data_IF_824753328930
#
_entry.id   IF_824753328930
#
_cell.length_a   1.000
_cell.length_b   1.000
_cell.length_c   1.000
_cell.angle_alpha   90.00
_cell.angle_beta   90.00
_cell.angle_gamma   90.00
#
_symmetry.space_group_name_H-M   'P 1'
#
loop_
_entity.id
_entity.type
_entity.pdbx_description
1 polymer ?
#
# COMPACT_ATOMS: atom_id res chain seq x y z
N UNK A 1 6.03 27.43 -51.68
CA UNK A 1 6.47 26.16 -51.19
C UNK A 1 6.04 26.28 -49.80
N UNK A 2 5.20 28.00 -49.41
CA UNK A 2 5.11 27.39 -47.46
C UNK A 2 3.61 26.99 -47.55
N UNK A 3 2.51 26.73 -48.58
CA UNK A 3 1.22 26.55 -47.78
C UNK A 3 1.31 24.94 -47.35
N UNK A 4 2.40 24.35 -47.73
CA UNK A 4 2.78 22.96 -47.47
C UNK A 4 2.60 22.32 -46.13
N UNK A 5 3.88 23.92 -45.54
CA UNK A 5 4.09 23.08 -43.96
C UNK A 5 3.37 23.56 -43.33
N UNK A 6 2.21 24.37 -43.23
CA UNK A 6 0.67 24.50 -42.85
C UNK A 6 -0.54 24.00 -42.87
N UNK A 7 0.33 22.72 -43.77
CA UNK A 7 -1.21 21.81 -44.10
C UNK A 7 -0.42 20.41 -43.02
N UNK A 8 0.48 20.38 -42.36
CA UNK A 8 0.20 19.74 -41.23
C UNK A 8 -0.34 20.05 -40.36
N UNK A 9 -1.02 20.93 -40.86
CA UNK A 9 -2.96 21.35 -40.16
C UNK A 9 -3.18 20.47 -39.33
N UNK A 10 -3.40 21.13 -38.02
CA UNK A 10 -4.59 20.67 -36.92
C UNK A 10 -5.29 19.51 -36.79
N UNK A 11 -5.88 18.94 -38.29
CA UNK A 11 -5.91 17.37 -38.12
C UNK A 11 -5.17 16.50 -37.60
N UNK A 12 -3.41 16.71 -37.96
CA UNK A 12 -2.81 15.99 -37.31
C UNK A 12 -2.79 16.49 -35.70
N UNK A 13 -2.58 17.58 -34.90
CA UNK A 13 -2.65 17.93 -33.77
C UNK A 13 -4.17 17.63 -32.95
N UNK A 14 -5.07 17.21 -34.01
CA UNK A 14 -6.65 17.03 -33.19
C UNK A 14 -6.68 15.83 -33.58
N UNK A 15 -6.16 14.95 -33.85
CA UNK A 15 -5.74 13.42 -34.30
C UNK A 15 -4.81 12.97 -32.94
N UNK A 16 -3.90 13.96 -32.76
CA UNK A 16 -3.10 13.41 -31.62
C UNK A 16 -4.05 13.88 -29.84
N UNK A 17 -4.44 14.77 -30.11
CA UNK A 17 -5.62 15.31 -29.00
C UNK A 17 -6.66 14.29 -28.56
N UNK A 18 -6.99 13.74 -29.67
CA UNK A 18 -8.14 12.83 -29.79
C UNK A 18 -7.96 11.14 -29.22
N UNK A 19 -6.86 10.96 -29.22
CA UNK A 19 -6.14 9.67 -28.50
C UNK A 19 -6.01 10.31 -26.74
N UNK A 20 -7.15 10.00 -25.97
CA UNK A 20 -7.29 9.83 -24.81
C UNK A 20 -9.04 10.12 -24.44
N UNK A 21 -9.94 10.52 -25.15
CA UNK A 21 -11.31 10.19 -24.37
C UNK A 21 -11.67 8.60 -23.91
N UNK A 22 -10.89 7.76 -24.62
CA UNK A 22 -11.35 6.55 -24.28
C UNK A 22 -10.64 6.50 -22.92
N UNK A 23 -12.13 6.43 -21.54
CA UNK A 23 -11.90 6.17 -20.58
C UNK A 23 -10.31 5.74 -20.17
N UNK A 24 -9.48 6.92 -19.56
CA UNK A 24 -8.61 6.18 -18.59
C UNK A 24 -9.14 5.62 -17.68
N UNK A 25 -8.73 4.42 -16.92
CA UNK A 25 -9.05 3.52 -16.48
C UNK A 25 -9.51 3.98 -14.83
N UNK A 26 -10.59 4.64 -14.91
CA UNK A 26 -10.67 5.52 -13.52
C UNK A 26 -9.97 5.11 -12.33
N UNK A 27 -10.11 3.49 -12.38
CA UNK A 27 -9.46 2.62 -10.81
C UNK A 27 -8.65 1.58 -11.60
N UNK A 28 -7.51 2.15 -12.21
CA UNK A 28 -6.65 0.87 -12.74
C UNK A 28 -6.32 -0.30 -11.51
N UNK A 29 -5.94 -0.11 -10.36
CA UNK A 29 -5.89 -0.76 -9.67
C UNK A 29 -7.02 -2.06 -9.14
N UNK A 30 -8.68 -1.75 -9.17
CA UNK A 30 -9.63 -2.66 -9.83
C UNK A 30 -9.73 -3.15 -10.64
N UNK A 31 -9.43 -2.74 -11.74
CA UNK A 31 -9.28 -3.03 -13.28
C UNK A 31 -8.48 -4.57 -13.36
N UNK A 32 -7.38 -4.00 -12.56
CA UNK A 32 -6.19 -5.23 -12.88
C UNK A 32 -6.47 -5.82 -11.79
N UNK A 33 -7.54 -6.57 -11.09
CA UNK A 33 -7.61 -7.25 -9.74
C UNK A 33 -7.57 -8.57 -10.46
N UNK A 34 -6.97 -9.44 -9.58
CA UNK A 34 -6.56 -10.83 -9.89
C UNK A 34 -7.06 -11.73 -8.77
N UNK A 35 -7.44 -12.46 -8.26
CA UNK A 35 -8.40 -12.99 -7.79
C UNK A 35 -7.06 -14.11 -6.70
N UNK A 36 -7.29 -14.02 -5.60
CA UNK A 36 -6.22 -14.57 -4.60
C UNK A 36 -7.13 -15.99 -3.76
N UNK A 37 -6.57 -16.29 -2.89
CA UNK A 37 -6.96 -17.79 -1.55
C UNK A 37 -8.11 -17.04 -0.84
N UNK A 38 -7.78 -15.29 -0.50
CA UNK A 38 -9.02 -14.46 -0.14
C UNK A 38 -10.02 -13.70 -0.43
N UNK A 39 -9.66 -13.49 -2.03
CA UNK A 39 -10.51 -13.00 -2.10
C UNK A 39 -10.79 -13.62 -3.94
N UNK A 40 -11.71 -14.82 -4.39
CA UNK A 40 -11.57 -15.80 -5.09
C UNK A 40 -12.74 -15.13 -6.01
N UNK A 41 -13.61 -14.21 -5.86
CA UNK A 41 -14.75 -13.44 -6.86
C UNK A 41 -14.09 -12.41 -7.14
N UNK A 42 -14.83 -11.59 -8.80
CA UNK A 42 -14.65 -10.76 -9.20
C UNK A 42 -14.73 -9.81 -8.08
N UNK A 43 -14.56 -8.37 -8.70
CA UNK A 43 -14.77 -7.04 -7.74
C UNK A 43 -15.84 -6.72 -7.97
N UNK A 44 -17.47 -6.26 -6.86
CA UNK A 44 -18.29 -6.76 -7.52
C UNK A 44 -19.09 -5.03 -7.87
N UNK A 45 -19.34 -4.67 -8.51
CA UNK A 45 -20.14 -3.63 -9.19
C UNK A 45 -20.29 -1.95 -8.30
N UNK A 46 -20.77 -2.58 -7.02
CA UNK A 46 -20.88 -1.79 -5.96
C UNK A 46 -19.70 -0.99 -6.00
N UNK A 47 -18.84 -1.16 -5.88
CA UNK A 47 -17.28 -1.04 -5.63
C UNK A 47 -17.03 -0.14 -6.29
N UNK A 48 -17.32 -0.24 -8.38
CA UNK A 48 -16.84 0.69 -9.18
C UNK A 48 -17.77 2.05 -9.18
N UNK A 49 -19.35 1.87 -8.76
CA UNK A 49 -20.11 2.42 -8.36
C UNK A 49 -19.57 3.35 -7.00
N UNK A 50 -19.38 3.10 -6.14
CA UNK A 50 -18.75 4.04 -5.18
C UNK A 50 -17.45 5.27 -5.69
N UNK A 51 -16.62 4.44 -6.82
CA UNK A 51 -15.71 4.80 -7.03
C UNK A 51 -16.12 6.17 -7.26
N UNK A 52 -16.74 5.43 -8.77
CA UNK A 52 -17.46 6.55 -9.99
C UNK A 52 -18.25 7.92 -9.22
N UNK A 53 -19.02 7.85 -7.70
CA UNK A 53 -19.65 8.73 -7.04
C UNK A 53 -19.07 9.16 -6.25
N UNK A 54 -17.58 9.28 -5.85
CA UNK A 54 -16.79 9.80 -5.14
C UNK A 54 -16.55 10.98 -5.33
N UNK A 55 -17.05 11.92 -5.59
CA UNK A 55 -16.59 13.50 -5.68
C UNK A 55 -15.02 13.51 -4.85
N UNK A 56 -13.83 13.96 -5.78
CA UNK A 56 -12.67 14.34 -4.96
C UNK A 56 -13.10 16.08 -4.93
N UNK A 57 -14.06 16.08 -3.72
CA UNK A 57 -13.36 17.38 -3.33
C UNK A 57 -12.11 17.55 -3.22
N UNK A 58 -11.65 18.49 -3.92
CA UNK A 58 -10.67 19.51 -3.52
C UNK A 58 -10.56 19.97 -1.70
N UNK A 59 -10.50 19.12 -1.25
CA UNK A 59 -10.14 18.77 0.40
C UNK A 59 -8.96 19.03 0.68
N UNK A 60 -8.92 20.62 1.35
CA UNK A 60 -8.11 21.02 2.10
C UNK A 60 -7.22 20.02 3.02
N UNK A 61 -7.54 18.86 3.33
CA UNK A 61 -6.74 17.71 3.94
C UNK A 61 -6.05 16.70 3.32
N UNK A 62 -6.33 17.04 1.65
CA UNK A 62 -5.47 16.04 0.67
C UNK A 62 -4.17 15.99 1.14
N UNK A 63 -3.27 14.76 0.76
CA UNK A 63 -1.70 15.13 1.36
C UNK A 63 -0.72 15.65 0.13
N UNK A 64 -0.90 17.01 0.26
CA UNK A 64 -0.55 17.73 -0.90
C UNK A 64 1.35 17.56 -0.89
N UNK A 65 1.78 16.97 0.31
CA UNK A 65 3.22 16.88 0.24
C UNK A 65 4.03 15.43 0.76
N UNK A 66 4.61 15.39 0.00
CA UNK A 66 5.51 14.19 -0.05
C UNK A 66 6.93 14.25 0.05
N UNK A 67 7.87 13.78 0.76
CA UNK A 67 7.17 13.01 2.07
C UNK A 67 6.12 13.23 2.93
N UNK A 68 5.49 12.11 3.70
CA UNK A 68 4.55 12.33 4.62
C UNK A 68 5.09 12.88 6.03
N UNK A 69 5.08 14.25 6.28
CA UNK A 69 5.50 14.52 7.67
C UNK A 69 4.94 13.51 8.57
N UNK A 70 5.17 12.32 9.14
CA UNK A 70 5.29 11.59 10.49
C UNK A 70 6.06 12.23 11.32
N UNK A 71 4.71 12.19 12.89
CA UNK A 71 5.50 12.17 14.10
C UNK A 71 6.16 11.45 14.74
N UNK A 72 7.28 11.54 15.86
CA UNK A 72 7.87 10.72 16.38
C UNK A 72 7.52 9.41 16.82
N UNK A 73 7.94 8.26 16.27
CA UNK A 73 6.73 6.83 16.70
C UNK A 73 7.44 6.74 18.34
N UNK A 74 6.35 7.02 19.09
CA UNK A 74 6.87 6.20 20.54
C UNK A 74 5.95 4.81 21.11
N UNK A 75 7.24 3.73 20.69
CA UNK A 75 6.17 2.83 21.85
C UNK A 75 6.48 2.75 23.18
N UNK A 76 5.87 2.46 23.55
CA UNK A 76 5.31 1.83 25.10
C UNK A 76 5.40 0.22 25.19
N UNK A 77 6.60 -0.21 26.01
CA UNK A 77 6.29 -1.28 26.12
C UNK A 77 4.79 -2.09 26.63
N UNK A 78 4.42 -2.72 26.71
CA UNK A 78 3.16 -3.31 27.08
C UNK A 78 3.65 -3.68 28.94
N UNK A 79 2.77 -3.73 29.32
CA UNK A 79 3.14 -4.11 31.41
C UNK A 79 3.43 -5.14 31.61
N UNK A 80 4.32 -5.78 32.34
CA UNK A 80 4.62 -7.12 32.38
C UNK A 80 4.11 -8.04 32.72
N UNK A 81 2.50 -7.64 33.51
CA UNK A 81 1.72 -8.03 34.07
C UNK A 81 1.02 -8.68 32.78
N UNK A 82 0.82 -8.04 31.57
CA UNK A 82 -0.22 -8.57 30.51
C UNK A 82 0.70 -9.69 29.91
N UNK A 83 2.45 -9.81 29.76
CA UNK A 83 2.77 -10.94 28.97
C UNK A 83 2.81 -11.85 29.95
N UNK A 84 2.29 -11.91 31.23
CA UNK A 84 2.26 -12.76 32.41
C UNK A 84 1.24 -14.02 31.98
N UNK A 85 0.19 -13.08 31.70
CA UNK A 85 -1.18 -13.44 30.89
C UNK A 85 -1.59 -14.18 29.79
N UNK A 86 -0.54 -13.71 29.04
CA UNK A 86 -0.28 -14.59 27.64
C UNK A 86 0.55 -15.96 27.88
N UNK A 87 1.67 -15.87 28.60
CA UNK A 87 2.47 -16.96 28.93
C UNK A 87 1.45 -18.11 29.60
N UNK A 88 0.40 -17.43 30.41
CA UNK A 88 0.01 -18.56 30.49
C UNK A 88 -1.14 -19.68 30.16
N UNK A 89 -1.30 -18.79 28.92
CA UNK A 89 -2.32 -19.42 27.54
C UNK A 89 -1.60 -20.75 26.58
N UNK A 90 -0.04 -20.19 26.66
CA UNK A 90 0.44 -21.47 25.84
C UNK A 90 1.37 -22.38 27.08
N UNK A 91 0.36 -23.21 27.02
CA UNK A 91 0.97 -24.14 28.93
C UNK A 91 1.89 -23.79 28.78
N UNK A 92 2.61 -23.68 29.34
CA UNK A 92 3.93 -24.04 30.07
C UNK A 92 4.07 -23.54 31.41
N UNK A 93 4.41 -24.55 32.07
CA UNK A 93 4.41 -24.42 33.62
C UNK A 93 5.51 -23.36 34.01
N UNK A 94 5.45 -22.49 34.82
CA UNK A 94 6.62 -21.19 35.58
C UNK A 94 7.05 -21.96 36.56
N UNK A 95 8.36 -22.16 35.90
CA UNK A 95 9.42 -22.92 36.75
C UNK A 95 9.99 -21.97 37.67
N UNK A 96 9.57 -21.79 38.90
CA UNK A 96 10.32 -21.65 40.28
C UNK A 96 11.61 -21.20 40.07
N UNK A 97 11.88 -20.06 39.95
CA UNK A 97 13.36 -19.21 40.39
C UNK A 97 14.35 -20.29 40.21
N UNK A 98 15.19 -20.23 39.21
CA UNK A 98 16.27 -20.23 38.28
C UNK A 98 16.33 -19.54 37.06
N UNK A 99 18.03 -19.00 37.27
CA UNK A 99 18.60 -18.66 35.85
C UNK A 99 17.53 -18.76 34.61
N UNK A 100 17.10 -18.03 33.42
CA UNK A 100 16.61 -18.03 32.62
C UNK A 100 17.72 -17.82 31.65
N UNK A 101 18.63 -18.75 31.24
CA UNK A 101 19.48 -18.48 30.40
C UNK A 101 18.75 -18.49 29.35
N UNK A 102 18.55 -17.03 28.35
CA UNK A 102 18.01 -17.25 27.20
C UNK A 102 19.39 -17.85 25.96
N UNK A 103 19.23 -18.77 25.89
CA UNK A 103 19.78 -19.19 24.94
C UNK A 103 19.55 -18.35 23.31
N UNK A 104 20.04 -17.44 23.48
CA UNK A 104 20.64 -16.34 22.16
C UNK A 104 20.78 -17.57 21.02
N UNK A 105 20.32 -17.88 20.14
CA UNK A 105 20.36 -19.08 18.74
C UNK A 105 20.27 -17.80 18.06
N UNK A 106 20.95 -16.71 17.63
CA UNK A 106 21.25 -16.32 16.53
C UNK A 106 21.95 -15.65 16.17
N UNK A 107 23.07 -15.97 15.97
CA UNK A 107 24.64 -15.80 15.50
C UNK A 107 24.34 -15.73 13.78
N UNK A 108 24.11 -14.20 13.36
CA UNK A 108 24.04 -14.67 11.87
C UNK A 108 25.44 -14.36 11.64
N UNK A 109 26.10 -15.64 11.33
CA UNK A 109 27.62 -15.81 10.95
C UNK A 109 27.42 -15.95 9.63
N UNK A 110 27.79 -14.55 8.68
CA UNK A 110 27.78 -14.17 7.28
C UNK A 110 28.70 -13.70 7.19
N UNK A 111 30.29 -14.03 7.14
CA UNK A 111 31.37 -13.68 7.06
C UNK A 111 31.50 -12.82 5.26
N UNK A 112 31.19 -11.78 5.59
CA UNK A 112 31.27 -10.99 4.57
C UNK A 112 33.07 -11.03 3.82
N UNK A 113 33.67 -12.40 3.24
CA UNK A 113 35.11 -12.19 3.41
C UNK A 113 35.00 -11.67 1.53
N UNK A 114 35.87 -10.22 0.87
CA UNK A 114 36.15 -9.58 0.05
C UNK A 114 35.44 -9.31 -1.05
#
# INVERSE_FOLDING_TARGET
>A
MEQLVNRLDVAMFNAILRESADEMPTYPVVNNFVPDEFSPGPVPNAVYEALNNEDIEDDEGCITSFPCTAGSTFYAPPPASSVVSMLKEVGTPLLRSGSFVLKKLYTSDDELDE
#
